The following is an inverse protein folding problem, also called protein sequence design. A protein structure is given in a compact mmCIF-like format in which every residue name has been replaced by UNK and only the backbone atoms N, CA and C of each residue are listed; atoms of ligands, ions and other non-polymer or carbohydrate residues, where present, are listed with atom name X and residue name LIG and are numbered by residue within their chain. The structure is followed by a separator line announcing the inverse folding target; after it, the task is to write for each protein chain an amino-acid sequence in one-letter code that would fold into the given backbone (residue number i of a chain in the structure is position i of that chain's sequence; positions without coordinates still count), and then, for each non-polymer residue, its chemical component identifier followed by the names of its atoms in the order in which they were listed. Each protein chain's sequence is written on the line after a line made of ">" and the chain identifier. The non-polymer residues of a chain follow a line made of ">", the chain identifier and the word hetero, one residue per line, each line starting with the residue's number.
data_IF_644712290923
#
_entry.id   IF_644712290923
#
_cell.length_a   1.000
_cell.length_b   1.000
_cell.length_c   1.000
_cell.angle_alpha   90.00
_cell.angle_beta   90.00
_cell.angle_gamma   90.00
#
_symmetry.space_group_name_H-M   'P 1'
#
loop_
_entity.id
_entity.type
_entity.pdbx_description
1 polymer ?
#
# COMPACT_ATOMS: atom_id res chain seq x y z
N UNK A 1 -11.98 -0.56 4.71
CA UNK A 1 -10.57 0.42 3.84
C UNK A 1 -9.98 -0.33 3.02
N UNK A 2 -9.49 0.50 1.82
CA UNK A 2 -8.79 -0.49 1.26
C UNK A 2 -7.71 0.71 0.36
N UNK A 3 -6.53 0.52 0.34
CA UNK A 3 -5.50 1.35 -0.64
C UNK A 3 -4.83 0.91 -1.69
N UNK A 4 -4.57 1.28 -2.58
CA UNK A 4 -3.92 0.92 -4.00
C UNK A 4 -2.25 1.34 -3.59
N UNK A 5 -1.21 0.60 -3.61
CA UNK A 5 0.09 0.49 -3.19
C UNK A 5 1.02 0.57 -4.53
N UNK A 6 2.23 1.03 -4.75
CA UNK A 6 3.13 0.81 -5.34
C UNK A 6 4.14 -0.20 -4.66
N UNK A 7 4.64 -1.38 -5.33
CA UNK A 7 5.88 -1.84 -4.89
C UNK A 7 6.27 -3.32 -6.42
N UNK A 8 7.69 -3.15 -6.35
CA UNK A 8 7.93 -4.09 -7.15
C UNK A 8 7.34 -3.66 -8.76
N UNK A 9 7.59 -2.42 -8.82
CA UNK A 9 6.89 -1.77 -10.50
C UNK A 9 5.32 -2.45 -10.41
N UNK A 10 4.77 -2.81 -9.76
CA UNK A 10 3.26 -3.51 -10.14
C UNK A 10 2.28 -2.29 -8.86
N UNK A 11 1.21 -2.24 -9.45
CA UNK A 11 0.02 -1.73 -8.00
C UNK A 11 -0.88 -2.86 -7.10
N UNK A 12 -1.03 -2.52 -6.20
CA UNK A 12 -1.57 -3.68 -5.54
C UNK A 12 -2.72 -3.43 -4.54
N UNK A 13 -4.04 -3.76 -5.02
CA UNK A 13 -5.07 -3.42 -3.54
C UNK A 13 -4.67 -4.28 -2.39
N UNK A 14 -4.68 -3.53 -1.44
CA UNK A 14 -4.49 -4.06 0.11
C UNK A 14 -5.67 -3.70 1.10
N UNK A 15 -5.54 -4.31 1.73
CA UNK A 15 -7.00 -4.68 2.98
C UNK A 15 -6.43 -4.58 4.74
N UNK A 16 -6.91 -4.51 5.41
CA UNK A 16 -6.39 -4.64 6.66
C UNK A 16 -6.49 -6.44 6.77
N UNK A 17 -5.86 -7.27 7.79
CA UNK A 17 -5.48 -8.78 7.32
C UNK A 17 -5.65 -9.13 6.21
N UNK A 18 -5.23 -8.71 5.04
CA UNK A 18 -5.48 -9.53 3.92
C UNK A 18 -3.44 -9.86 3.58
N UNK A 19 -3.48 -10.97 3.29
CA UNK A 19 -2.07 -11.93 3.19
C UNK A 19 -2.03 -11.28 1.03
N UNK A 20 -1.24 -10.48 1.04
CA UNK A 20 -0.69 -10.52 -0.25
C UNK A 20 0.10 -11.25 -1.12
N UNK A 21 0.75 -11.22 -1.85
CA UNK A 21 2.05 -11.83 -2.54
C UNK A 21 2.94 -11.29 -3.35
N UNK A 22 3.92 -10.31 -2.81
CA UNK A 22 4.63 -9.62 -3.60
C UNK A 22 5.92 -10.00 -4.26
N UNK A 23 6.94 -8.86 -4.62
CA UNK A 23 8.16 -9.22 -5.16
C UNK A 23 9.05 -9.39 -4.24
N UNK A 24 10.10 -9.97 -4.05
CA UNK A 24 11.45 -10.13 -2.83
C UNK A 24 11.65 -8.75 -2.30
N UNK A 25 11.27 -8.20 -1.29
CA UNK A 25 11.64 -7.46 -0.65
C UNK A 25 13.44 -7.45 0.08
N UNK A 26 13.65 -6.52 0.47
CA UNK A 26 14.98 -6.37 1.18
C UNK A 26 14.51 -6.14 2.67
N UNK A 27 14.29 -7.50 3.27
CA UNK A 27 13.69 -7.14 4.67
C UNK A 27 13.51 -8.75 4.99
N UNK A 28 13.84 -9.28 6.66
CA UNK A 28 14.16 -10.56 7.41
C UNK A 28 12.41 -11.01 7.15
N UNK A 29 12.29 -12.22 7.93
CA UNK A 29 11.02 -12.86 7.49
C UNK A 29 10.75 -12.06 9.16
N UNK A 30 9.69 -11.39 9.40
CA UNK A 30 8.98 -10.94 10.68
C UNK A 30 9.24 -9.64 10.79
N UNK A 31 10.11 -9.15 9.67
CA UNK A 31 10.33 -7.56 9.94
C UNK A 31 8.90 -6.71 9.39
N UNK A 32 8.15 -6.11 10.33
CA UNK A 32 7.44 -4.82 9.54
C UNK A 32 8.23 -4.39 8.12
N UNK A 33 7.04 -4.19 7.28
CA UNK A 33 6.98 -3.49 6.22
C UNK A 33 6.28 -2.36 5.95
N UNK A 34 6.98 -0.95 5.13
CA UNK A 34 5.70 0.21 5.41
C UNK A 34 5.88 0.69 4.05
N UNK A 35 5.08 0.25 3.63
CA UNK A 35 5.09 0.86 2.04
C UNK A 35 4.40 2.40 2.16
N UNK A 36 5.43 3.66 1.38
CA UNK A 36 5.12 4.62 1.23
C UNK A 36 4.86 5.12 -0.09
N UNK A 37 4.75 4.80 -0.93
CA UNK A 37 4.10 4.38 -2.45
C UNK A 37 3.05 4.13 -2.91
N UNK A 38 1.56 4.94 -1.99
CA UNK A 38 0.48 5.16 -1.60
C UNK A 38 -0.63 5.83 -2.86
N UNK A 39 -0.73 5.77 -3.50
CA UNK A 39 -1.43 5.76 -4.97
C UNK A 39 -2.86 6.49 -4.64
N UNK A 40 -3.95 5.71 -3.74
CA UNK A 40 -4.95 5.99 -3.42
C UNK A 40 -5.47 4.80 -2.03
N UNK A 41 -6.60 5.86 -1.28
CA UNK A 41 -7.19 5.60 -0.16
C UNK A 41 -8.19 5.37 -0.40
N UNK A 42 -9.00 4.11 -0.59
CA UNK A 42 -10.83 4.26 0.10
C UNK A 42 -10.86 4.24 1.66
N UNK A 43 -11.64 5.40 2.10
CA UNK A 43 -12.23 4.59 3.74
C UNK A 43 -13.77 5.33 3.83
N UNK A 44 -14.50 4.84 4.52
CA UNK A 44 -15.99 5.22 4.87
C UNK A 44 -16.93 5.57 3.07
N UNK A 45 -16.66 5.22 2.13
CA UNK A 45 -17.23 5.80 0.65
C UNK A 45 -15.69 7.32 0.09
N UNK A 46 -15.53 7.26 0.76
CA UNK A 46 -14.65 8.62 0.58
C UNK A 46 -13.16 8.20 0.06
N UNK A 47 -13.24 8.51 -1.30
CA UNK A 47 -11.73 8.23 -2.16
C UNK A 47 -10.88 9.20 -2.28
N UNK A 48 -9.74 9.00 -1.90
CA UNK A 48 -8.86 10.02 -2.16
C UNK A 48 -7.67 9.37 -2.72
N UNK A 49 -7.10 10.27 -4.28
CA UNK A 49 -6.45 9.62 -5.16
C UNK A 49 -5.19 10.78 -5.03
N UNK A 50 -3.78 10.73 -5.30
CA UNK A 50 -2.56 10.78 -5.33
C UNK A 50 -2.75 11.55 -6.73
N UNK A 51 -1.47 12.48 -6.86
CA UNK A 51 -0.99 13.31 -8.32
C UNK A 51 0.38 13.09 -8.13
N UNK A 52 1.01 12.24 -8.32
CA UNK A 52 1.41 10.97 -7.89
C UNK A 52 1.08 10.23 -7.16
N UNK A 53 1.40 10.27 -5.99
CA UNK A 53 0.98 9.90 -4.65
C UNK A 53 0.33 10.73 -3.70
N UNK A 54 0.08 9.79 -2.32
CA UNK A 54 -0.40 10.16 -1.21
C UNK A 54 0.58 10.86 -0.40
N UNK A 55 1.13 12.17 -0.60
CA UNK A 55 2.35 12.63 0.25
C UNK A 55 2.45 12.03 1.88
N UNK A 56 1.05 12.15 2.69
CA UNK A 56 1.17 11.77 4.03
C UNK A 56 0.68 10.32 4.12
N UNK A 57 0.67 9.33 3.19
CA UNK A 57 -0.19 8.35 3.58
C UNK A 57 0.80 6.74 3.68
N UNK A 58 0.91 5.91 4.65
CA UNK A 58 1.15 4.88 5.03
C UNK A 58 0.50 3.65 5.26
N UNK A 59 1.34 2.69 4.34
CA UNK A 59 0.21 1.41 4.35
C UNK A 59 1.66 0.20 5.77
N UNK A 60 1.20 -0.21 6.67
CA UNK A 60 2.17 -1.52 7.35
C UNK A 60 1.51 -2.60 8.00
#
# INVERSE_FOLDING_TARGET
>A
MYAIIETGGKQYRVEEGKTLRVEKLPVEKGDPVVFDRVLMVQDGGEARFGQPLLKDCRVK
#
